data_IF_703341310685
#
_entry.id   IF_703341310685
#
_cell.length_a   1.000
_cell.length_b   1.000
_cell.length_c   1.000
_cell.angle_alpha   90.00
_cell.angle_beta   90.00
_cell.angle_gamma   90.00
#
_symmetry.space_group_name_H-M   'P 1'
#
loop_
_entity.id
_entity.type
_entity.pdbx_description
1 polymer ?
#
# COMPACT_ATOMS: atom_id res chain seq x y z
N UNK A 1 22.52 0.90 15.15
CA UNK A 1 21.30 0.51 14.11
C UNK A 1 20.19 0.57 14.68
N UNK A 2 19.91 0.05 15.74
CA UNK A 2 18.28 -0.28 16.24
C UNK A 2 17.81 0.78 16.59
N UNK A 3 18.72 2.04 17.16
CA UNK A 3 17.74 3.10 18.05
C UNK A 3 17.93 3.87 16.92
N UNK A 4 18.07 4.32 15.83
CA UNK A 4 17.81 4.91 14.57
C UNK A 4 16.06 4.50 14.19
N UNK A 5 16.01 3.43 13.96
CA UNK A 5 14.94 2.58 13.62
C UNK A 5 13.86 2.42 14.33
N UNK A 6 14.11 2.62 15.71
CA UNK A 6 13.19 2.64 16.81
C UNK A 6 12.64 4.21 16.47
N UNK A 7 13.52 5.16 16.44
CA UNK A 7 12.88 6.74 15.86
C UNK A 7 12.27 6.72 14.74
N UNK A 8 12.78 6.28 14.14
CA UNK A 8 11.54 6.00 12.65
C UNK A 8 10.21 5.68 13.16
N UNK A 9 10.14 4.64 13.43
CA UNK A 9 8.78 3.80 13.99
C UNK A 9 8.15 4.90 14.69
N UNK A 10 8.94 5.35 15.57
CA UNK A 10 8.68 6.62 17.11
C UNK A 10 7.84 7.86 15.55
N UNK A 11 8.24 8.05 15.14
CA UNK A 11 8.27 9.42 14.34
C UNK A 11 6.70 8.77 13.24
N UNK A 12 6.40 7.68 13.07
CA UNK A 12 5.67 7.49 12.18
C UNK A 12 4.53 7.12 13.20
N UNK A 13 4.49 6.44 14.10
CA UNK A 13 3.25 6.60 15.24
C UNK A 13 2.84 7.56 15.61
N UNK A 14 3.79 8.25 15.46
CA UNK A 14 3.60 9.65 16.79
C UNK A 14 2.76 10.69 15.52
N UNK A 15 3.31 10.76 13.93
CA UNK A 15 3.17 11.90 13.40
C UNK A 15 3.78 12.97 14.00
N UNK A 16 4.78 13.37 14.61
CA UNK A 16 5.13 14.83 14.56
C UNK A 16 5.98 14.96 13.47
N UNK A 17 6.66 16.68 13.45
CA UNK A 17 7.70 16.69 12.73
C UNK A 17 8.94 16.44 13.37
N UNK A 18 10.12 15.90 12.44
CA UNK A 18 11.53 15.13 12.37
C UNK A 18 12.06 16.05 13.90
N UNK A 19 11.78 17.46 14.00
CA UNK A 19 12.43 18.26 15.02
C UNK A 19 11.76 18.10 16.29
N UNK A 20 10.42 17.61 16.14
CA UNK A 20 9.70 17.07 17.83
C UNK A 20 9.82 16.17 17.84
N UNK A 21 10.38 15.26 17.18
CA UNK A 21 10.33 13.98 17.45
C UNK A 21 11.02 13.89 19.02
N UNK A 22 10.47 13.26 19.94
CA UNK A 22 10.44 12.93 21.40
C UNK A 22 11.76 11.93 21.33
N UNK A 23 13.10 12.39 21.64
CA UNK A 23 14.18 11.95 21.63
C UNK A 23 14.73 11.81 22.98
N UNK A 24 15.39 10.74 23.25
CA UNK A 24 15.69 10.42 25.31
C UNK A 24 17.27 10.98 25.07
N UNK A 25 17.35 11.50 26.53
CA UNK A 25 18.36 12.32 26.66
C UNK A 25 19.33 11.64 27.36
N UNK A 26 20.49 12.19 27.31
CA UNK A 26 21.88 11.21 28.09
C UNK A 26 21.40 11.59 29.78
N UNK A 27 22.28 11.36 30.21
CA UNK A 27 22.83 12.00 31.45
C UNK A 27 23.01 13.27 31.83
N UNK A 28 24.07 14.02 30.81
CA UNK A 28 24.16 15.54 31.02
C UNK A 28 23.05 16.53 30.08
N UNK A 29 21.34 15.50 30.03
CA UNK A 29 20.83 16.80 29.65
C UNK A 29 20.79 16.56 28.06
N UNK A 30 21.47 16.32 27.19
CA UNK A 30 21.40 16.37 25.83
C UNK A 30 20.77 15.05 24.85
N UNK A 31 20.17 15.31 24.22
CA UNK A 31 19.78 14.31 23.02
C UNK A 31 20.27 13.36 22.93
N UNK A 32 20.33 12.17 22.57
CA UNK A 32 21.64 10.89 22.58
C UNK A 32 21.60 10.55 21.75
N UNK A 33 20.85 11.31 20.47
CA UNK A 33 21.13 11.70 18.70
C UNK A 33 19.99 12.64 18.79
N UNK A 34 21.15 13.58 17.59
CA UNK A 34 20.53 14.53 16.82
C UNK A 34 19.45 13.98 15.94
N UNK A 35 18.14 14.83 15.83
CA UNK A 35 16.80 13.96 14.68
C UNK A 35 17.50 14.37 13.27
N UNK A 36 18.55 14.91 12.95
CA UNK A 36 19.23 15.12 11.50
C UNK A 36 19.41 14.03 11.42
N UNK A 37 20.13 13.51 12.10
CA UNK A 37 20.92 11.87 11.93
C UNK A 37 20.14 11.29 11.82
N UNK A 38 18.64 11.22 12.89
CA UNK A 38 17.82 10.02 12.09
C UNK A 38 17.29 10.23 10.89
N UNK A 39 16.54 11.34 10.59
CA UNK A 39 16.27 12.03 8.88
C UNK A 39 17.32 11.32 7.75
N UNK A 40 18.51 11.29 8.18
CA UNK A 40 19.63 11.30 7.01
C UNK A 40 19.72 9.61 6.62
N UNK A 41 19.62 8.71 8.03
CA UNK A 41 19.79 7.74 8.19
C UNK A 41 18.12 7.21 7.22
N UNK A 42 17.38 7.62 7.48
CA UNK A 42 15.89 7.44 6.81
C UNK A 42 16.27 7.84 5.39
N UNK A 43 16.35 8.51 4.82
CA UNK A 43 16.40 8.84 3.37
C UNK A 43 17.77 8.12 2.96
N UNK A 44 18.71 7.78 3.66
CA UNK A 44 19.81 6.47 3.16
C UNK A 44 19.15 5.23 2.88
N UNK A 45 18.12 5.09 3.89
CA UNK A 45 17.54 3.39 3.94
C UNK A 45 16.50 2.86 3.01
N UNK A 46 16.07 4.40 2.18
CA UNK A 46 14.49 4.38 1.44
C UNK A 46 15.85 4.21 0.26
N UNK A 47 16.56 5.09 -0.44
CA UNK A 47 17.22 5.04 -1.31
C UNK A 47 18.51 3.67 -1.65
N UNK A 48 18.71 3.19 -0.45
CA UNK A 48 19.05 1.52 -0.85
C UNK A 48 17.71 0.35 -0.65
N UNK A 49 16.52 1.07 -1.12
CA UNK A 49 15.62 -0.27 -1.09
C UNK A 49 15.18 -0.73 0.08
N UNK A 50 15.68 -0.64 1.57
CA UNK A 50 15.97 -1.36 2.52
C UNK A 50 14.21 -1.53 3.58
N UNK A 51 13.05 -0.39 2.81
CA UNK A 51 11.90 -0.67 3.11
C UNK A 51 11.28 -1.51 2.56
N UNK A 52 11.44 -1.66 0.93
CA UNK A 52 10.82 -2.85 0.30
C UNK A 52 11.21 -3.93 0.39
N UNK A 53 12.44 -4.01 0.94
CA UNK A 53 13.32 -5.64 1.13
C UNK A 53 12.44 -6.18 2.47
N UNK A 54 12.01 -5.09 3.72
CA UNK A 54 12.18 -5.67 4.96
C UNK A 54 10.11 -6.27 4.59
N UNK A 55 9.52 -5.03 3.90
CA UNK A 55 8.21 -5.51 3.53
C UNK A 55 8.20 -7.17 3.03
N UNK A 56 9.28 -7.26 2.41
CA UNK A 56 9.31 -8.75 1.18
C UNK A 56 9.63 -9.82 2.52
N UNK A 57 10.45 -9.51 3.23
CA UNK A 57 10.75 -10.88 3.96
C UNK A 57 9.99 -10.82 4.92
N UNK A 58 8.86 -9.73 5.45
CA UNK A 58 7.58 -9.84 6.07
C UNK A 58 6.83 -10.85 5.64
N UNK A 59 6.61 -11.15 3.69
CA UNK A 59 5.35 -11.62 3.32
C UNK A 59 6.12 -13.14 3.28
N UNK A 60 7.48 -13.42 3.18
CA UNK A 60 8.59 -14.42 3.00
C UNK A 60 8.12 -15.15 4.68
N UNK A 61 8.34 -14.68 5.33
CA UNK A 61 7.98 -15.22 7.15
C UNK A 61 6.27 -15.58 7.44
N UNK A 62 5.29 -14.70 6.55
CA UNK A 62 3.70 -14.77 6.58
C UNK A 62 3.75 -16.47 5.69
N UNK A 63 4.41 -16.67 4.60
CA UNK A 63 4.31 -17.48 3.96
C UNK A 63 5.30 -18.87 4.68
N UNK A 64 6.28 -19.06 5.60
CA UNK A 64 5.97 -20.16 6.21
C UNK A 64 5.51 -20.05 7.37
N UNK A 65 5.52 -19.25 7.98
CA UNK A 65 4.31 -19.48 8.82
C UNK A 65 2.25 -19.84 8.49
N UNK A 66 2.37 -20.33 7.19
CA UNK A 66 1.38 -20.89 6.78
C UNK A 66 0.11 -19.23 6.74
N UNK A 67 0.06 -17.99 7.37
CA UNK A 67 -0.77 -16.90 7.08
C UNK A 67 -0.89 -15.64 6.41
N UNK A 68 -0.56 -16.29 4.81
CA UNK A 68 -1.22 -16.23 3.49
C UNK A 68 -2.53 -17.29 3.23
N UNK A 69 -3.22 -16.41 2.58
CA UNK A 69 -4.21 -16.75 2.45
C UNK A 69 -4.39 -16.12 0.87
N UNK A 70 -3.80 -16.93 -0.52
CA UNK A 70 -4.13 -16.01 -1.66
C UNK A 70 -4.63 -16.48 -2.62
N UNK A 71 -5.79 -17.46 -2.01
CA UNK A 71 -6.75 -17.85 -2.44
C UNK A 71 -7.76 -16.37 -3.10
N UNK A 72 -7.59 -15.55 -2.61
CA UNK A 72 -7.93 -14.28 -2.95
C UNK A 72 -7.24 -12.96 -2.62
N UNK A 73 -7.08 -12.31 -3.44
CA UNK A 73 -6.19 -10.97 -3.40
C UNK A 73 -7.59 -9.87 -3.96
N UNK A 74 -7.07 -8.74 -2.63
CA UNK A 74 -8.03 -8.05 -2.82
C UNK A 74 -7.16 -6.23 -3.10
N UNK A 75 -7.71 -5.62 -3.91
CA UNK A 75 -6.70 -4.64 -4.25
C UNK A 75 -7.61 -3.27 -4.44
N UNK A 76 -7.14 -1.78 -4.20
CA UNK A 76 -7.73 -0.71 -3.95
C UNK A 76 -6.97 0.20 -4.01
N UNK A 77 -7.58 1.21 -4.20
CA UNK A 77 -7.17 2.64 -4.27
C UNK A 77 -7.00 3.60 -3.13
N UNK A 78 -6.39 4.07 -2.10
CA UNK A 78 -6.47 5.52 -1.13
C UNK A 78 -5.74 6.08 -1.54
N UNK A 79 -6.10 7.63 -1.29
CA UNK A 79 -5.90 8.96 -1.37
C UNK A 79 -5.33 9.73 -0.08
N UNK A 80 -3.63 9.80 -0.19
CA UNK A 80 -3.28 10.99 1.11
C UNK A 80 -3.30 12.16 1.20
N UNK A 81 -3.97 12.86 1.44
CA UNK A 81 -3.98 14.66 1.73
C UNK A 81 -2.39 15.10 1.72
N UNK A 82 -1.85 15.93 1.30
CA UNK A 82 -1.28 16.56 0.96
C UNK A 82 -0.70 17.73 1.59
N UNK A 83 -0.52 18.35 2.71
CA UNK A 83 -0.53 20.09 3.55
C UNK A 83 0.25 21.02 3.16
N UNK A 84 1.63 20.45 2.82
CA UNK A 84 2.81 21.31 2.76
C UNK A 84 3.86 21.34 1.41
N UNK A 85 2.55 20.96 0.05
CA UNK A 85 3.03 20.76 -1.22
C UNK A 85 4.31 19.52 -1.42
N UNK A 86 4.76 19.55 -2.54
CA UNK A 86 5.62 18.51 -2.68
C UNK A 86 5.62 18.10 -4.11
N UNK A 87 6.60 16.94 -4.36
CA UNK A 87 6.33 16.25 -5.82
C UNK A 87 5.53 15.29 -6.10
N UNK A 88 4.66 14.40 -6.92
CA UNK A 88 3.78 13.82 -7.44
C UNK A 88 2.14 14.25 -6.57
N UNK A 89 2.22 15.06 -6.38
CA UNK A 89 0.84 15.93 -5.83
C UNK A 89 -0.19 16.07 -7.18
N UNK A 90 -1.45 15.93 -7.04
CA UNK A 90 -2.15 15.82 -7.77
C UNK A 90 -4.07 16.51 -7.06
N UNK A 91 -4.79 17.47 -7.12
CA UNK A 91 -6.22 17.53 -7.09
C UNK A 91 -6.94 16.30 -7.78
N UNK A 92 -7.69 15.88 -6.58
CA UNK A 92 -8.51 15.17 -7.08
C UNK A 92 -9.65 15.58 -6.79
N UNK A 93 -10.60 15.62 -7.94
CA UNK A 93 -11.87 16.84 -8.07
C UNK A 93 -13.04 15.98 -7.41
N UNK A 94 -12.99 14.59 -7.13
CA UNK A 94 -13.86 13.69 -6.35
C UNK A 94 -13.76 13.73 -5.03
N UNK A 95 -12.31 13.90 -4.15
CA UNK A 95 -11.93 13.74 -2.77
C UNK A 95 -11.78 15.42 -2.65
N UNK A 96 -12.08 16.09 -3.37
CA UNK A 96 -12.07 17.76 -2.87
C UNK A 96 -10.64 17.75 -2.35
N UNK A 97 -9.64 17.03 -2.87
CA UNK A 97 -8.62 17.22 -2.11
C UNK A 97 -7.12 17.30 -3.07
N UNK A 98 -5.90 18.23 -2.31
CA UNK A 98 -4.82 17.83 -3.19
C UNK A 98 -3.93 16.80 -2.52
N UNK A 99 -3.27 16.20 -2.70
CA UNK A 99 -2.45 14.77 -2.44
C UNK A 99 -2.30 13.62 -3.56
N UNK A 100 -1.41 12.93 -2.82
CA UNK A 100 -1.21 11.54 -4.09
C UNK A 100 -2.00 10.20 -3.63
N UNK A 101 -1.70 9.12 -4.44
CA UNK A 101 -2.57 7.99 -4.38
C UNK A 101 -1.60 6.52 -4.25
N UNK A 102 -2.23 6.03 -3.95
CA UNK A 102 -1.56 4.58 -4.00
C UNK A 102 -2.97 3.57 -4.69
N UNK A 103 -2.35 2.14 -5.00
CA UNK A 103 -2.91 1.24 -5.17
C UNK A 103 -1.70 0.10 -4.50
N UNK A 104 -2.92 -0.74 -3.58
CA UNK A 104 -2.19 -1.78 -2.51
C UNK A 104 -3.52 -2.94 -2.89
N UNK A 105 -2.66 -4.23 -2.56
CA UNK A 105 -2.88 -5.72 -2.78
C UNK A 105 -2.95 -5.97 -1.14
N UNK A 106 -3.63 -6.81 -0.67
CA UNK A 106 -4.07 -7.34 0.23
C UNK A 106 -4.21 -9.05 0.32
N UNK A 107 -4.11 -10.08 0.68
CA UNK A 107 -4.53 -11.24 0.48
C UNK A 107 -6.17 -11.39 1.51
N UNK A 108 -6.51 -12.35 1.58
CA UNK A 108 -7.83 -12.88 2.64
C UNK A 108 -7.83 -12.23 4.28
N UNK A 109 -5.96 -12.86 4.24
CA UNK A 109 -6.06 -12.23 5.92
C UNK A 109 -5.25 -11.17 6.24
N UNK A 110 -5.55 -10.25 5.04
CA UNK A 110 -5.45 -8.46 5.34
C UNK A 110 -3.78 -8.66 5.49
N UNK A 111 -2.88 -9.43 4.93
CA UNK A 111 -1.52 -9.23 4.92
C UNK A 111 -1.09 -8.55 3.36
N UNK A 112 -0.71 -7.70 3.66
CA UNK A 112 0.24 -6.77 2.08
C UNK A 112 1.03 -7.56 1.52
N UNK A 113 0.74 -7.39 0.44
CA UNK A 113 1.65 -8.57 -0.46
C UNK A 113 2.31 -8.08 -1.26
N UNK A 114 2.70 -7.12 -1.66
CA UNK A 114 3.60 -6.05 -2.60
C UNK A 114 3.80 -3.71 -2.36
N UNK A 115 4.83 -3.93 -2.72
CA UNK A 115 4.73 -2.53 -2.74
C UNK A 115 3.72 -1.69 -3.52
N UNK A 116 3.61 -0.70 -3.01
CA UNK A 116 2.69 0.44 -3.94
C UNK A 116 3.24 1.22 -4.74
N UNK A 117 1.80 1.55 -5.97
CA UNK A 117 2.22 2.13 -7.18
C UNK A 117 1.43 3.47 -6.76
N UNK A 118 2.30 4.39 -7.14
CA UNK A 118 2.02 5.52 -6.28
C UNK A 118 1.74 6.92 -7.55
N UNK A 119 0.97 7.49 -7.55
CA UNK A 119 0.16 8.61 -8.43
C UNK A 119 0.18 10.11 -7.88
N UNK A 120 -0.02 10.90 -8.60
CA UNK A 120 -0.68 12.35 -8.54
C UNK A 120 -2.30 11.86 -8.07
N UNK A 121 -3.15 12.26 -7.23
CA UNK A 121 -4.25 12.21 -6.72
C UNK A 121 -4.89 12.56 -7.55
N UNK A 122 -5.19 13.34 -8.65
CA UNK A 122 -5.86 13.41 -9.92
C UNK A 122 -6.01 12.06 -11.07
N UNK A 123 -4.87 11.40 -10.85
CA UNK A 123 -4.91 10.18 -11.47
C UNK A 123 -5.81 8.95 -11.10
N UNK A 124 -6.43 8.57 -12.48
CA UNK A 124 -7.84 7.69 -12.17
C UNK A 124 -7.09 6.69 -12.25
N UNK A 125 -7.37 5.33 -11.34
CA UNK A 125 -6.90 4.36 -10.50
C UNK A 125 -6.75 3.63 -11.53
N UNK A 126 -8.16 3.18 -12.47
CA UNK A 126 -7.94 1.95 -13.61
C UNK A 126 -6.66 1.69 -14.53
N UNK A 127 -5.85 2.95 -14.88
CA UNK A 127 -4.82 2.47 -15.40
C UNK A 127 -3.60 2.31 -14.94
N UNK A 128 -3.69 2.07 -13.59
CA UNK A 128 -2.24 2.06 -12.67
C UNK A 128 -2.32 0.48 -11.99
N UNK A 129 -3.59 -0.29 -12.79
CA UNK A 129 -3.53 -1.59 -12.02
C UNK A 129 -2.57 -2.49 -13.10
N UNK A 130 -2.00 -2.01 -14.48
CA UNK A 130 -1.49 -2.61 -15.54
C UNK A 130 0.04 -2.64 -14.78
N UNK A 131 0.23 -1.21 -14.07
CA UNK A 131 1.43 -1.29 -13.57
C UNK A 131 1.93 -1.52 -11.82
N UNK A 132 0.87 -1.88 -11.46
CA UNK A 132 1.02 -2.70 -9.94
C UNK A 132 0.99 -4.09 -10.16
N UNK A 133 0.10 -4.56 -11.35
CA UNK A 133 0.43 -6.07 -11.43
C UNK A 133 1.79 -6.61 -11.23
N UNK A 134 3.11 -6.48 -11.91
CA UNK A 134 3.96 -6.41 -12.16
C UNK A 134 4.96 -6.80 -10.85
N UNK A 135 4.38 -5.77 -9.67
CA UNK A 135 5.13 -6.18 -8.48
C UNK A 135 4.06 -7.35 -7.83
N UNK A 136 3.16 -7.46 -7.65
CA UNK A 136 2.56 -8.56 -6.99
C UNK A 136 3.32 -9.87 -7.55
N UNK A 137 3.10 -10.05 -9.13
CA UNK A 137 4.19 -11.15 -9.61
C UNK A 137 5.48 -11.76 -9.24
N UNK A 138 6.03 -10.40 -9.03
CA UNK A 138 7.29 -9.93 -9.29
C UNK A 138 7.41 -10.66 -7.24
N UNK A 139 6.93 -10.08 -6.51
CA UNK A 139 6.72 -10.51 -4.94
C UNK A 139 6.68 -11.87 -5.06
N UNK A 140 5.72 -12.81 -5.97
CA UNK A 140 5.39 -13.55 -5.49
C UNK A 140 5.92 -14.50 -5.98
N UNK A 141 6.65 -14.34 -7.40
CA UNK A 141 7.93 -14.86 -7.57
C UNK A 141 8.94 -15.14 -6.86
N UNK A 142 9.58 -13.82 -6.04
CA UNK A 142 10.64 -14.15 -5.17
C UNK A 142 10.43 -14.88 -3.92
N UNK A 143 9.34 -14.87 -3.60
CA UNK A 143 8.86 -16.01 -2.50
C UNK A 143 8.76 -17.18 -2.99
N UNK A 144 8.25 -17.68 -3.88
CA UNK A 144 7.96 -18.89 -4.30
C UNK A 144 6.34 -19.35 -4.08
N UNK A 145 5.72 -18.04 -4.26
CA UNK A 145 4.28 -18.13 -4.36
C UNK A 145 3.62 -18.51 -5.62
N UNK A 146 2.86 -19.15 -5.66
CA UNK A 146 1.62 -19.51 -6.73
C UNK A 146 0.68 -18.94 -6.81
N UNK A 147 0.62 -17.77 -7.48
CA UNK A 147 -0.59 -17.51 -8.10
C UNK A 147 -1.72 -17.95 -9.19
N UNK A 148 -1.57 -19.05 -9.71
CA UNK A 148 -2.26 -19.37 -10.96
C UNK A 148 -4.03 -19.63 -9.97
N UNK A 149 -4.68 -19.14 -11.13
CA UNK A 149 -6.12 -18.76 -10.02
C UNK A 149 -6.52 -18.58 -9.05
N UNK A 150 -5.50 -17.57 -8.58
CA UNK A 150 -5.89 -16.66 -7.37
C UNK A 150 -7.12 -15.47 -7.94
N UNK A 151 -7.92 -15.18 -7.47
CA UNK A 151 -9.25 -14.40 -7.73
C UNK A 151 -8.58 -12.45 -7.45
N UNK A 152 -8.27 -11.64 -7.95
CA UNK A 152 -8.05 -10.57 -8.05
C UNK A 152 -9.55 -9.66 -7.75
N UNK A 153 -9.71 -9.49 -6.66
CA UNK A 153 -10.97 -8.79 -6.47
C UNK A 153 -10.85 -7.21 -5.98
N UNK A 154 -11.60 -6.58 -6.95
CA UNK A 154 -11.47 -4.87 -7.17
C UNK A 154 -12.88 -4.19 -7.11
N UNK A 155 -12.83 -3.08 -6.84
CA UNK A 155 -14.01 -2.00 -7.42
C UNK A 155 -13.84 -1.85 -9.01
N UNK A 156 -15.33 -1.80 -8.98
CA UNK A 156 -16.06 -1.40 -10.79
C UNK A 156 -15.26 -0.31 -11.14
N UNK A 157 -14.81 0.81 -10.44
CA UNK A 157 -14.06 1.58 -11.32
C UNK A 157 -12.50 0.95 -11.81
N UNK A 158 -12.13 -0.42 -12.11
CA UNK A 158 -10.81 -0.89 -12.36
C UNK A 158 -12.00 -2.08 -14.02
N UNK A 159 -13.07 -1.86 -13.76
CA UNK A 159 -13.79 -2.55 -15.14
C UNK A 159 -13.58 -2.00 -16.52
N UNK A 160 -12.33 -2.69 -16.58
CA UNK A 160 -12.06 -2.12 -18.40
C UNK A 160 -11.09 -3.64 -18.68
N UNK A 161 -11.41 -3.59 -20.52
CA UNK A 161 -11.35 -5.06 -20.60
C UNK A 161 -9.74 -4.90 -20.79
N UNK A 162 -9.03 -3.87 -20.95
CA UNK A 162 -7.21 -4.21 -20.58
C UNK A 162 -7.11 -4.57 -19.09
N UNK A 163 -7.70 -3.79 -18.22
CA UNK A 163 -7.70 -4.56 -16.97
C UNK A 163 -7.81 -6.15 -16.40
N UNK A 164 -8.95 -6.60 -17.22
CA UNK A 164 -9.25 -7.63 -17.14
C UNK A 164 -8.06 -8.93 -17.64
N UNK A 165 -8.05 -8.49 -18.74
CA UNK A 165 -6.57 -8.69 -19.89
C UNK A 165 -5.28 -9.12 -19.14
N UNK A 166 -5.28 -8.02 -17.96
CA UNK A 166 -3.75 -7.80 -17.56
C UNK A 166 -3.85 -8.74 -16.07
N UNK A 167 -4.90 -8.98 -15.42
CA UNK A 167 -4.74 -10.23 -14.55
C UNK A 167 -4.64 -11.49 -15.09
N UNK A 168 -5.76 -11.66 -16.01
CA UNK A 168 -5.57 -12.88 -16.72
C UNK A 168 -4.18 -12.62 -17.51
N UNK A 169 -3.30 -11.89 -17.79
CA UNK A 169 -2.12 -12.71 -18.25
C UNK A 169 -1.18 -12.55 -17.46
N UNK A 170 -1.36 -12.75 -15.78
CA UNK A 170 -0.46 -13.43 -14.91
C UNK A 170 -1.07 -14.26 -14.48
N UNK A 171 -1.68 -14.75 -15.27
CA UNK A 171 -2.73 -16.58 -14.36
C UNK A 171 -3.62 -15.85 -13.74
N UNK A 172 -4.07 -15.08 -13.15
CA UNK A 172 -4.93 -14.48 -12.77
C UNK A 172 -6.65 -14.64 -12.54
N UNK A 173 -7.32 -14.26 -11.93
CA UNK A 173 -8.79 -14.46 -12.20
C UNK A 173 -9.64 -13.15 -11.55
N UNK A 174 -10.25 -12.33 -12.90
CA UNK A 174 -10.64 -10.90 -12.12
C UNK A 174 -11.76 -11.22 -11.68
N UNK A 175 -12.14 -10.65 -10.22
CA UNK A 175 -13.80 -10.19 -9.82
C UNK A 175 -13.82 -9.13 -9.43
N UNK A 176 -14.59 -8.33 -10.46
CA UNK A 176 -14.64 -6.56 -10.53
C UNK A 176 -16.36 -6.67 -11.28
N UNK A 177 -16.76 -6.07 -10.34
CA UNK A 177 -18.39 -5.57 -10.65
C UNK A 177 -18.29 -4.62 -11.62
N UNK A 178 -19.53 -5.12 -12.80
CA UNK A 178 -19.61 -4.30 -14.23
C UNK A 178 -20.06 -2.92 -13.68
N UNK A 179 -18.85 -2.30 -14.43
CA UNK A 179 -19.38 -0.48 -13.97
C UNK A 179 -20.68 -0.07 -15.21
N UNK A 180 -21.85 0.36 -14.57
CA UNK A 180 -22.85 1.03 -15.46
C UNK A 180 -22.71 2.38 -15.45
N UNK A 181 -22.02 3.20 -15.44
CA UNK A 181 -22.02 4.66 -15.12
C UNK A 181 -21.09 4.94 -16.94
N UNK A 182 -22.16 5.44 -17.20
CA UNK A 182 -22.01 5.87 -19.27
C UNK A 182 -22.16 4.93 -20.28
N UNK A 183 -22.57 3.97 -19.60
CA UNK A 183 -23.39 2.95 -20.25
C UNK A 183 -24.67 3.12 -20.88
N UNK A 184 -24.93 3.31 -22.08
CA UNK A 184 -26.68 3.56 -22.65
C UNK A 184 -27.05 2.11 -23.13
N UNK A 185 -25.66 1.36 -23.55
CA UNK A 185 -26.67 -0.40 -23.81
C UNK A 185 -26.04 -0.85 -22.95
N UNK A 186 -26.92 -2.31 -22.88
CA UNK A 186 -25.68 -3.39 -22.55
C UNK A 186 -24.49 -3.49 -22.97
N UNK A 187 -23.86 -4.59 -22.83
CA UNK A 187 -22.37 -5.38 -23.38
C UNK A 187 -23.06 -6.26 -24.02
N UNK A 188 -22.76 -6.77 -25.25
CA UNK A 188 -23.26 -7.74 -26.12
C UNK A 188 -22.23 -8.87 -25.83
N UNK A 189 -22.48 -10.22 -25.89
CA UNK A 189 -21.32 -11.11 -25.56
C UNK A 189 -22.17 -11.60 -23.87
N UNK A 190 -21.19 -12.52 -23.52
CA UNK A 190 -21.08 -13.23 -22.02
C UNK A 190 -20.74 -12.28 -21.22
N UNK A 191 -21.49 -11.68 -20.17
CA UNK A 191 -21.17 -11.83 -18.58
C UNK A 191 -20.00 -11.91 -18.20
N UNK A 192 -18.86 -10.95 -18.08
CA UNK A 192 -17.81 -11.77 -16.75
C UNK A 192 -18.54 -12.43 -15.96
N UNK A 193 -17.34 -13.66 -15.56
CA UNK A 193 -17.76 -13.70 -14.37
C UNK A 193 -17.48 -12.75 -13.04
N UNK A 194 -18.89 -12.98 -11.95
CA UNK A 194 -18.78 -12.01 -11.06
C UNK A 194 -19.05 -12.37 -9.64
N UNK A 195 -18.30 -12.69 -8.63
CA UNK A 195 -18.52 -13.48 -7.24
C UNK A 195 -19.20 -12.12 -6.11
N UNK A 196 -20.27 -11.94 -6.19
CA UNK A 196 -20.60 -10.60 -4.73
C UNK A 196 -20.02 -10.71 -3.62
N UNK A 197 -20.19 -12.18 -3.19
CA UNK A 197 -19.85 -12.71 -1.64
C UNK A 197 -18.23 -12.44 -1.45
N UNK A 198 -16.92 -12.74 -2.75
CA UNK A 198 -15.90 -12.52 -2.65
C UNK A 198 -15.57 -10.94 -2.65
N UNK A 199 -16.37 -10.20 -3.28
CA UNK A 199 -16.69 -8.49 -3.36
C UNK A 199 -16.97 -8.21 -2.37
N UNK A 200 -17.78 -8.72 -1.28
CA UNK A 200 -18.12 -8.52 -0.37
C UNK A 200 -16.93 -8.44 1.06
N UNK A 201 -16.05 -9.36 0.66
CA UNK A 201 -14.58 -9.60 1.61
C UNK A 201 -14.27 -8.00 1.55
N UNK A 202 -14.15 -7.44 0.55
CA UNK A 202 -13.08 -5.92 0.26
C UNK A 202 -13.37 -5.28 2.18
N UNK A 203 -14.89 -4.91 2.37
CA UNK A 203 -15.02 -4.57 3.54
C UNK A 203 -13.95 -4.76 4.84
N UNK A 204 -13.88 -6.23 5.12
CA UNK A 204 -13.29 -6.80 6.12
C UNK A 204 -11.81 -7.14 5.57
N UNK A 205 -11.15 -6.58 4.23
CA UNK A 205 -9.84 -6.94 3.88
C UNK A 205 -9.26 -5.82 3.63
N UNK A 206 -9.19 -5.15 2.54
CA UNK A 206 -8.25 -4.13 2.10
C UNK A 206 -8.60 -3.02 2.52
N UNK A 207 -10.42 -2.72 3.35
CA UNK A 207 -10.54 -1.27 4.08
C UNK A 207 -9.65 -1.20 5.52
N UNK A 208 -9.74 -2.62 5.80
CA UNK A 208 -9.32 -2.93 7.11
C UNK A 208 -7.69 -2.87 7.27
N UNK A 209 -7.33 -3.33 6.22
CA UNK A 209 -5.67 -2.88 6.08
C UNK A 209 -5.29 -1.42 6.19
N UNK A 210 -6.19 -0.39 5.33
CA UNK A 210 -6.03 0.87 5.39
C UNK A 210 -6.50 1.68 6.63
N UNK A 211 -7.66 1.24 7.47
CA UNK A 211 -8.17 1.47 8.70
C UNK A 211 -6.91 1.50 10.18
N UNK A 212 -6.20 0.60 9.28
CA UNK A 212 -5.20 -0.21 10.18
C UNK A 212 -3.77 0.82 9.72
N UNK A 213 -3.19 1.25 8.40
CA UNK A 213 -2.71 2.26 8.29
C UNK A 213 -2.92 3.75 9.08
N UNK A 214 -4.15 4.28 8.77
CA UNK A 214 -4.66 5.22 9.79
C UNK A 214 -4.26 5.02 11.28
N UNK A 215 -3.59 4.61 12.57
CA UNK A 215 -3.20 4.43 13.46
C UNK A 215 -1.75 4.91 13.29
N UNK A 216 -0.88 4.87 12.28
CA UNK A 216 0.40 5.30 12.03
C UNK A 216 -0.31 6.74 11.80
N UNK A 217 -0.14 7.54 13.00
CA UNK A 217 -0.16 8.87 12.45
C UNK A 217 0.28 10.03 11.93
N UNK A 218 1.43 9.42 11.49
CA UNK A 218 2.19 9.76 10.15
C UNK A 218 1.85 9.99 8.96
N UNK A 219 0.61 8.81 8.67
CA UNK A 219 0.66 8.79 7.41
C UNK A 219 -1.01 9.21 6.83
N UNK A 220 -1.76 9.98 7.95
CA UNK A 220 -3.09 10.71 8.29
C UNK A 220 -2.87 11.81 7.17
N UNK A 221 -2.09 12.28 7.57
CA UNK A 221 -1.52 13.43 5.95
C UNK A 221 0.02 13.44 5.46
N UNK A 222 0.16 13.84 4.31
CA UNK A 222 1.34 13.69 3.81
C UNK A 222 2.20 15.11 4.26
N UNK A 223 3.31 15.10 5.13
CA UNK A 223 3.99 15.72 5.04
C UNK A 223 5.38 16.24 4.63
N UNK A 224 6.18 14.68 4.13
CA UNK A 224 7.00 14.96 3.20
C UNK A 224 6.78 15.32 1.86
N UNK A 225 7.49 16.24 1.93
CA UNK A 225 7.92 16.72 -0.04
C UNK A 225 8.22 16.05 -0.53
N UNK A 226 9.05 14.44 -0.31
CA UNK A 226 9.45 14.01 -1.34
C UNK A 226 8.51 12.52 -1.06
N UNK A 227 7.79 12.16 -2.47
CA UNK A 227 6.97 10.93 -2.69
C UNK A 227 7.44 9.91 -2.11
N UNK A 228 8.85 9.68 -2.66
CA UNK A 228 9.52 8.38 -1.84
C UNK A 228 9.72 8.04 -0.44
N UNK A 229 10.15 9.11 -0.05
CA UNK A 229 9.56 9.46 1.68
C UNK A 229 8.73 9.05 2.47
N UNK A 230 7.63 9.28 1.39
CA UNK A 230 6.17 9.73 2.07
C UNK A 230 5.59 7.90 1.85
N UNK A 231 5.92 7.43 0.77
CA UNK A 231 5.55 5.75 0.35
C UNK A 231 6.75 4.58 1.15
N UNK A 232 7.81 5.27 1.16
CA UNK A 232 9.14 4.58 2.72
C UNK A 232 8.17 4.23 4.21
N UNK A 233 7.42 5.11 4.49
CA UNK A 233 6.52 4.95 5.53
C UNK A 233 5.65 4.62 5.75
N UNK A 234 5.20 4.75 4.21
CA UNK A 234 3.65 3.63 4.37
C UNK A 234 4.14 2.15 4.33
N UNK A 235 5.64 1.81 3.48
CA UNK A 235 5.68 0.92 3.35
C UNK A 235 6.11 -0.25 4.84
N UNK A 236 6.55 1.05 5.65
CA UNK A 236 6.90 0.53 6.72
C UNK A 236 5.67 0.32 7.87
N UNK A 237 4.62 1.05 7.99
CA UNK A 237 3.87 0.47 8.23
C UNK A 237 2.80 -0.46 7.89
N UNK A 238 3.18 -0.48 6.47
CA UNK A 238 2.58 -2.55 6.15
C UNK A 238 3.38 -3.18 6.68
N UNK A 239 4.16 -3.44 6.79
CA UNK A 239 5.69 -4.11 7.65
C UNK A 239 5.00 -4.32 8.65
N UNK A 240 4.79 -3.52 9.56
CA UNK A 240 4.19 -3.53 10.73
C UNK A 240 2.76 -4.24 10.76
N UNK A 241 1.89 -3.81 9.90
CA UNK A 241 0.16 -4.53 9.57
C UNK A 241 0.93 -6.20 9.85
N UNK A 242 1.97 -6.20 8.67
CA UNK A 242 2.09 -7.72 8.44
C UNK A 242 2.60 -8.94 10.01
N UNK A 243 3.64 -8.21 10.51
CA UNK A 243 3.95 -8.44 11.65
C UNK A 243 3.03 -8.62 13.09
N UNK A 244 1.57 -8.26 12.56
CA UNK A 244 0.93 -8.11 13.61
C UNK A 244 0.57 -9.66 14.31
N UNK A 245 0.87 -10.88 13.17
CA UNK A 245 0.48 -12.30 13.75
C UNK A 245 1.87 -12.73 14.52
N UNK A 246 2.91 -11.85 14.75
CA UNK A 246 4.17 -12.28 15.48
C UNK A 246 4.34 -11.50 17.36
N UNK A 247 3.08 -10.45 17.00
CA UNK A 247 3.86 -9.84 18.83
C UNK A 247 2.00 -10.15 19.77
#
# INVERSE_FOLDING_TARGET
LHTIFNYILKLLYLGCPWEELPIEKTKEGRPEIHYTRIYSAFRRYEAQGCFDAILTETVVLLHQQEYLDLSVIHGDGTTTAAKKGGDNLGYSGHKHLKGDKVVAFCDRNCNVIAPFISAPGNRNESPLLPEALPQVTRIAKQVGLDLSKTIVSLDGVYDSRANRKAIFNCGMMPNIPENLRNRKTPKRGRKPTFDPAIFQERFRTIERVFAWEDKFKGLLLRFERISKLHYALKTLACTMINLRHFC
#
